data_IF_652320034767
#
_entry.id   IF_652320034767
#
_cell.length_a   1.000
_cell.length_b   1.000
_cell.length_c   1.000
_cell.angle_alpha   90.00
_cell.angle_beta   90.00
_cell.angle_gamma   90.00
#
_symmetry.space_group_name_H-M   'P 1'
#
loop_
_entity.id
_entity.type
_entity.pdbx_description
1 polymer ?
#
# COMPACT_ATOMS: atom_id res chain seq x y z
N UNK A 1 -22.46 -11.39 8.00
CA UNK A 1 -21.20 -12.08 8.77
C UNK A 1 -20.53 -10.69 7.96
N UNK A 2 -19.76 -9.84 8.76
CA UNK A 2 -19.27 -8.41 8.73
C UNK A 2 -17.13 -8.79 8.14
N UNK A 3 -17.45 -10.00 8.91
CA UNK A 3 -15.48 -10.15 8.19
C UNK A 3 -14.93 -11.00 8.14
N UNK A 4 -13.78 -11.38 7.00
CA UNK A 4 -13.78 -12.47 6.12
C UNK A 4 -12.41 -12.45 6.59
N UNK A 5 -11.63 -13.84 6.70
CA UNK A 5 -10.64 -14.41 7.40
C UNK A 5 -9.99 -15.33 6.27
N UNK A 6 -8.72 -14.45 5.50
CA UNK A 6 -8.04 -15.79 4.87
C UNK A 6 -6.98 -15.93 5.51
N UNK A 7 -6.14 -17.28 5.39
CA UNK A 7 -4.88 -17.75 5.69
C UNK A 7 -3.90 -17.83 5.27
N UNK A 8 -3.03 -17.62 5.74
CA UNK A 8 -1.64 -17.56 4.36
C UNK A 8 -0.69 -18.86 5.67
N UNK A 9 -0.51 -20.28 5.37
CA UNK A 9 -0.76 -21.25 4.02
C UNK A 9 -2.58 -21.24 4.19
N UNK A 10 -3.30 -21.38 3.44
CA UNK A 10 -4.85 -21.23 2.99
C UNK A 10 -5.09 -22.51 3.67
N UNK A 11 -6.52 -22.59 4.60
CA UNK A 11 -7.18 -23.89 5.64
C UNK A 11 -8.01 -24.64 4.05
N UNK A 12 -8.31 -26.02 4.72
CA UNK A 12 -9.59 -26.62 3.83
C UNK A 12 -10.53 -25.46 4.04
N UNK A 13 -11.82 -25.48 2.64
CA UNK A 13 -12.77 -25.34 3.11
C UNK A 13 -12.52 -23.43 3.43
N UNK A 14 -11.61 -22.93 3.31
CA UNK A 14 -11.70 -21.24 3.20
C UNK A 14 -11.71 -21.07 1.44
N UNK A 15 -12.95 -19.53 1.46
CA UNK A 15 -13.14 -18.79 0.65
C UNK A 15 -12.35 -17.53 0.92
N UNK A 16 -10.75 -17.28 -0.08
CA UNK A 16 -9.85 -16.77 -0.62
C UNK A 16 -11.00 -15.25 -0.91
N UNK A 17 -10.98 -14.26 -0.43
CA UNK A 17 -11.17 -12.68 -1.02
C UNK A 17 -10.51 -11.82 -0.74
N UNK A 18 -10.09 -10.76 -1.21
CA UNK A 18 -9.41 -9.95 -2.04
C UNK A 18 -9.06 -9.01 -0.71
N UNK A 19 -8.05 -8.76 0.22
CA UNK A 19 -8.33 -7.64 0.86
C UNK A 19 -8.08 -6.49 0.75
N UNK A 20 -9.01 -5.61 0.19
CA UNK A 20 -9.33 -4.89 -0.16
C UNK A 20 -9.86 -3.95 0.49
N UNK A 21 -9.63 -2.26 0.06
CA UNK A 21 -10.13 -0.89 1.04
C UNK A 21 -10.20 -0.19 -0.11
N UNK A 22 -11.12 0.27 0.32
CA UNK A 22 -11.76 1.86 -0.13
C UNK A 22 -12.30 3.15 0.20
N UNK A 23 -12.73 3.93 -0.67
CA UNK A 23 -13.56 5.31 -0.11
C UNK A 23 -14.57 5.84 -1.24
N UNK A 24 -14.28 5.04 -2.40
CA UNK A 24 -15.33 5.54 -3.26
C UNK A 24 -14.26 7.03 -4.34
N UNK A 25 -12.95 7.11 -3.88
CA UNK A 25 -12.55 7.84 -5.02
C UNK A 25 -11.37 7.08 -5.16
N UNK A 26 -10.78 6.33 -4.38
CA UNK A 26 -9.22 5.26 -4.59
C UNK A 26 -9.49 4.03 -3.95
N UNK A 27 -8.59 2.85 -4.51
CA UNK A 27 -8.68 1.63 -3.17
C UNK A 27 -7.29 1.02 -3.77
N UNK A 28 -7.36 -0.26 -2.38
CA UNK A 28 -6.32 -0.60 -2.19
C UNK A 28 -6.72 -1.97 -2.17
N UNK A 29 -5.79 -2.70 -1.88
CA UNK A 29 -5.58 -4.31 -1.68
C UNK A 29 -4.06 -4.26 -0.72
N UNK A 30 -4.47 -5.16 0.26
CA UNK A 30 -3.34 -5.08 0.81
C UNK A 30 -2.22 -6.40 0.54
N UNK A 31 -2.05 -6.56 -0.24
CA UNK A 31 -1.01 -7.48 -0.98
C UNK A 31 0.04 -6.36 -1.95
N UNK A 32 0.93 -7.52 -2.03
CA UNK A 32 2.06 -6.46 -2.76
C UNK A 32 2.29 -6.16 -4.01
N UNK A 33 1.70 -6.66 -4.87
CA UNK A 33 1.52 -6.88 -5.94
C UNK A 33 0.29 -5.46 -6.04
N UNK A 34 -0.26 -5.11 -5.37
CA UNK A 34 -1.79 -4.15 -5.57
C UNK A 34 -1.17 -2.86 -5.70
N UNK A 35 -1.75 -2.47 -6.90
CA UNK A 35 -1.75 -1.21 -7.36
C UNK A 35 -2.97 -0.26 -7.01
N UNK A 36 -2.49 0.62 -6.40
CA UNK A 36 -3.67 2.11 -6.12
C UNK A 36 -4.36 2.01 -7.62
N UNK A 37 -5.94 2.01 -6.91
CA UNK A 37 -7.24 1.59 -7.79
C UNK A 37 -7.54 3.14 -7.91
N UNK A 38 -7.25 3.67 -9.24
CA UNK A 38 -8.40 5.28 -9.02
C UNK A 38 -10.23 4.96 -9.51
N UNK A 39 -10.67 5.64 -8.89
CA UNK A 39 -12.09 5.86 -9.24
C UNK A 39 -12.49 7.37 -10.47
N UNK A 40 -12.26 7.04 -11.91
CA UNK A 40 -12.38 8.44 -12.48
C UNK A 40 -13.81 9.06 -12.95
N UNK A 41 -15.15 8.01 -13.10
CA UNK A 41 -15.97 8.30 -13.23
C UNK A 41 -16.40 6.87 -12.50
N UNK A 42 -17.97 7.29 -11.87
CA UNK A 42 -18.60 5.90 -11.26
C UNK A 42 -19.44 5.14 -12.31
N UNK A 43 -19.47 5.75 -13.91
CA UNK A 43 -19.87 4.68 -14.21
C UNK A 43 -18.80 3.40 -14.97
N UNK A 44 -17.31 3.71 -14.69
CA UNK A 44 -16.51 3.24 -15.62
C UNK A 44 -15.93 2.62 -14.59
N UNK A 45 -15.57 1.45 -14.87
CA UNK A 45 -14.20 0.31 -13.96
C UNK A 45 -13.15 1.59 -13.77
N UNK A 46 -12.35 0.62 -12.35
CA UNK A 46 -11.62 1.64 -11.67
C UNK A 46 -10.42 1.64 -12.64
N UNK A 47 -9.28 2.59 -12.96
CA UNK A 47 -7.85 2.40 -13.58
C UNK A 47 -7.05 2.37 -12.69
N UNK A 48 -6.10 1.48 -12.97
CA UNK A 48 -4.86 1.16 -12.16
C UNK A 48 -3.91 2.04 -12.44
N UNK A 49 -3.32 2.46 -11.31
CA UNK A 49 -1.87 3.60 -11.37
C UNK A 49 -1.26 2.89 -11.79
N UNK A 50 -0.76 1.15 -11.59
CA UNK A 50 0.32 1.02 -11.99
C UNK A 50 1.08 0.78 -10.33
N UNK A 51 1.01 1.50 -9.62
CA UNK A 51 2.15 2.07 -8.75
C UNK A 51 1.52 1.22 -7.32
N UNK A 52 2.50 0.56 -6.62
CA UNK A 52 1.73 -0.25 -5.14
C UNK A 52 2.80 0.55 -4.03
N UNK A 53 2.34 1.22 -3.19
CA UNK A 53 2.74 2.51 -2.15
C UNK A 53 2.67 0.54 -0.82
N UNK A 54 2.55 0.23 -1.05
CA UNK A 54 1.93 -1.47 0.34
C UNK A 54 3.38 -1.64 0.45
N UNK A 55 3.83 -1.76 1.86
CA UNK A 55 4.99 -2.37 2.77
C UNK A 55 4.73 -3.23 3.08
N UNK A 56 5.45 -4.03 3.44
CA UNK A 56 5.82 -5.48 3.90
C UNK A 56 7.04 -5.58 4.46
N UNK A 57 7.04 -6.83 5.61
CA UNK A 57 7.82 -6.84 6.16
C UNK A 57 7.99 -8.62 5.54
N UNK A 58 8.62 -8.93 4.76
CA UNK A 58 9.17 -10.14 4.28
C UNK A 58 11.30 -10.87 4.53
N UNK A 59 11.22 -12.02 5.29
CA UNK A 59 12.68 -12.21 5.21
C UNK A 59 12.08 -14.00 4.44
N UNK A 60 13.59 -14.00 4.26
CA UNK A 60 13.73 -15.33 2.85
C UNK A 60 14.24 -16.50 3.86
N UNK A 61 14.72 -16.11 4.97
CA UNK A 61 15.35 -17.24 6.25
C UNK A 61 14.10 -17.04 7.33
N UNK A 62 13.37 -16.76 7.35
CA UNK A 62 11.87 -16.51 8.61
C UNK A 62 11.08 -17.70 8.26
N UNK A 63 10.39 -18.59 9.24
CA UNK A 63 9.15 -19.12 8.84
C UNK A 63 7.64 -18.27 8.88
N UNK A 64 7.22 -17.67 8.39
CA UNK A 64 5.60 -16.81 8.00
C UNK A 64 4.45 -17.76 8.52
N UNK A 65 3.74 -17.42 9.29
CA UNK A 65 2.37 -17.47 9.26
C UNK A 65 1.51 -16.71 9.44
N UNK A 66 0.28 -16.20 8.24
CA UNK A 66 0.06 -14.89 8.26
C UNK A 66 -1.80 -15.10 8.54
N UNK A 67 -2.62 -14.11 8.83
CA UNK A 67 -4.19 -14.02 8.86
C UNK A 67 -4.25 -12.40 8.36
N UNK A 68 -5.21 -12.71 7.34
CA UNK A 68 -5.39 -11.24 7.20
C UNK A 68 -7.31 -11.24 6.80
N UNK A 69 -7.48 -10.24 7.47
CA UNK A 69 -8.98 -9.92 8.06
C UNK A 69 -9.38 -8.84 7.38
N UNK A 70 -10.25 -9.35 6.82
CA UNK A 70 -11.54 -7.81 6.36
C UNK A 70 -12.37 -7.43 6.81
N UNK A 71 -12.90 -6.18 7.53
CA UNK A 71 -13.03 -5.72 8.04
C UNK A 71 -14.28 -4.89 7.54
N UNK A 72 -15.29 -5.46 6.95
CA UNK A 72 -16.14 -4.75 5.66
C UNK A 72 -16.85 -3.49 6.51
N UNK A 73 -17.33 -3.31 7.97
CA UNK A 73 -18.13 -2.43 8.31
C UNK A 73 -17.22 -1.16 8.80
N UNK A 74 -15.78 -1.02 9.17
CA UNK A 74 -14.87 -0.27 9.67
C UNK A 74 -14.39 0.30 7.98
N UNK A 75 -14.64 -0.68 6.97
CA UNK A 75 -13.61 -0.81 5.74
C UNK A 75 -12.24 -0.34 5.54
N UNK A 76 -11.87 -1.61 6.97
CA UNK A 76 -10.22 -2.20 7.34
C UNK A 76 -9.98 -3.34 6.89
N UNK A 77 -8.66 -3.25 6.56
CA UNK A 77 -7.72 -4.42 6.05
C UNK A 77 -6.44 -4.68 6.98
N UNK A 78 -6.77 -5.83 7.74
CA UNK A 78 -5.84 -6.29 8.77
C UNK A 78 -4.92 -7.28 8.34
N UNK A 79 -3.79 -7.32 8.52
CA UNK A 79 -3.03 -8.69 8.02
C UNK A 79 -1.48 -8.69 9.65
N UNK A 80 -2.25 -9.89 10.40
CA UNK A 80 -1.29 -10.38 11.39
C UNK A 80 -0.43 -10.88 10.95
N UNK A 81 0.66 -11.42 11.24
CA UNK A 81 1.95 -11.83 10.80
C UNK A 81 2.93 -12.45 11.88
N UNK A 82 3.21 -13.66 11.96
CA UNK A 82 3.84 -14.37 12.88
C UNK A 82 5.39 -14.37 12.15
N UNK A 83 6.44 -14.13 12.64
CA UNK A 83 7.97 -14.62 11.99
C UNK A 83 8.18 -15.51 13.29
N UNK A 84 9.01 -16.65 12.41
CA UNK A 84 9.90 -17.50 13.92
C UNK A 84 11.39 -17.48 12.86
N UNK A 85 12.30 -17.31 13.43
CA UNK A 85 13.50 -17.66 12.96
C UNK A 85 13.90 -18.74 13.71
N UNK A 86 14.06 -18.27 14.78
CA UNK A 86 14.50 -20.01 16.34
C UNK A 86 13.60 -20.02 17.31
N UNK A 87 13.97 -20.93 18.30
CA UNK A 87 12.97 -21.23 19.28
C UNK A 87 12.62 -20.07 20.46
N UNK A 88 14.14 -19.15 20.06
CA UNK A 88 14.46 -17.48 20.96
C UNK A 88 14.56 -16.72 20.28
N UNK A 89 14.03 -16.43 18.75
CA UNK A 89 13.75 -14.87 18.02
C UNK A 89 12.19 -15.27 16.76
N UNK A 90 11.43 -14.20 17.02
CA UNK A 90 10.27 -14.45 16.91
C UNK A 90 9.64 -13.02 16.48
N UNK A 91 9.15 -12.28 15.72
CA UNK A 91 8.24 -10.77 16.02
C UNK A 91 6.83 -11.60 15.56
N UNK A 92 6.17 -10.72 15.90
CA UNK A 92 4.75 -10.51 15.37
C UNK A 92 4.40 -8.75 14.92
N UNK A 93 3.70 -8.66 13.93
CA UNK A 93 3.63 -7.77 12.61
C UNK A 93 2.18 -7.59 12.58
N UNK A 94 1.59 -6.25 12.22
CA UNK A 94 -0.11 -6.06 12.84
C UNK A 94 -0.05 -5.03 11.50
N UNK A 95 -0.35 -5.56 10.27
CA UNK A 95 -0.46 -4.22 9.00
C UNK A 95 -1.92 -4.08 9.11
N UNK A 96 -2.63 -2.44 8.90
CA UNK A 96 -4.03 -2.31 9.31
C UNK A 96 -3.66 -1.43 7.97
N UNK A 97 -4.31 -1.53 6.85
CA UNK A 97 -4.47 -0.46 5.70
C UNK A 97 -6.10 -0.16 5.62
N UNK A 98 -5.95 1.25 5.16
CA UNK A 98 -7.42 1.64 5.33
C UNK A 98 -7.67 2.82 3.84
N UNK A 99 -8.27 3.18 3.64
CA UNK A 99 -8.79 4.35 2.45
C UNK A 99 -9.50 5.46 3.75
N UNK A 100 -8.90 6.84 3.50
CA UNK A 100 -9.74 7.52 4.69
C UNK A 100 -10.95 8.32 4.37
N UNK A 101 -11.74 7.99 5.16
CA UNK A 101 -13.57 8.27 4.70
C UNK A 101 -13.84 9.69 4.70
N UNK A 102 -12.78 10.86 5.56
CA UNK A 102 -13.13 12.31 5.13
C UNK A 102 -11.82 12.56 4.42
N UNK A 103 -10.97 12.35 3.95
CA UNK A 103 -9.46 12.57 3.18
C UNK A 103 -9.50 11.59 2.00
N UNK A 104 -10.28 12.00 0.74
CA UNK A 104 -10.55 11.24 -0.17
C UNK A 104 -9.10 10.55 -0.95
N UNK A 105 -8.75 11.72 -1.38
CA UNK A 105 -7.04 11.48 -1.54
C UNK A 105 -6.10 10.68 -0.59
N UNK A 106 -6.14 10.39 0.57
CA UNK A 106 -5.35 9.52 1.95
C UNK A 106 -5.43 8.27 1.91
N UNK A 107 -4.66 6.97 1.54
CA UNK A 107 -4.37 6.04 2.07
C UNK A 107 -3.29 5.55 2.79
N UNK A 108 -4.10 5.29 4.40
CA UNK A 108 -3.07 4.84 5.20
C UNK A 108 -2.86 3.39 5.72
N UNK A 109 -1.14 3.19 6.19
CA UNK A 109 -0.98 2.00 6.23
C UNK A 109 -0.10 2.30 7.55
N UNK A 110 -0.97 1.51 9.06
CA UNK A 110 0.24 1.33 10.23
C UNK A 110 0.68 -0.21 10.19
N UNK A 111 2.04 -0.13 10.45
CA UNK A 111 2.80 -1.42 10.77
C UNK A 111 3.16 -1.36 12.25
N UNK A 112 2.59 -2.44 13.26
CA UNK A 112 3.24 -2.34 14.31
C UNK A 112 4.15 -3.76 14.32
N UNK A 113 4.52 -3.52 15.12
CA UNK A 113 6.24 -5.00 15.02
C UNK A 113 6.46 -4.92 16.65
N UNK A 114 6.26 -5.96 17.05
CA UNK A 114 6.23 -6.66 18.12
C UNK A 114 7.44 -7.93 18.60
N UNK A 115 8.67 -7.88 19.24
CA UNK A 115 9.68 -8.21 19.05
C UNK A 115 9.43 -8.48 20.59
N UNK A 116 8.77 -10.10 20.88
CA UNK A 116 8.69 -10.87 22.11
C UNK A 116 9.68 -11.89 22.57
N UNK A 117 10.87 -11.26 21.91
CA UNK A 117 12.05 -11.87 22.70
C UNK A 117 12.95 -11.34 23.32
N UNK A 118 14.50 -11.99 23.68
CA UNK A 118 15.17 -11.15 24.88
C UNK A 118 16.15 -10.49 23.41
N UNK A 119 16.50 -10.59 22.03
CA UNK A 119 17.68 -10.35 21.62
C UNK A 119 16.84 -9.58 20.12
N UNK A 120 17.41 -7.92 19.68
CA UNK A 120 16.96 -7.69 19.04
C UNK A 120 16.97 -8.25 17.96
N UNK A 121 15.80 -7.50 17.14
CA UNK A 121 15.41 -7.96 15.65
C UNK A 121 15.64 -7.03 14.65
N UNK A 122 16.16 -7.70 13.64
CA UNK A 122 16.78 -6.24 12.41
C UNK A 122 15.48 -7.08 11.21
N UNK A 123 14.58 -5.89 11.11
CA UNK A 123 13.91 -6.34 10.25
C UNK A 123 13.61 -5.61 9.00
N UNK A 124 13.69 -6.24 7.47
CA UNK A 124 13.61 -5.49 6.47
C UNK A 124 12.38 -4.98 5.92
N UNK A 125 12.31 -3.51 5.50
CA UNK A 125 10.78 -2.74 5.27
C UNK A 125 10.71 -3.18 3.19
N UNK A 126 10.28 -3.82 2.83
CA UNK A 126 10.07 -4.11 1.47
C UNK A 126 8.90 -2.72 0.66
N UNK A 127 9.60 -2.04 0.12
CA UNK A 127 8.27 -1.20 -0.60
C UNK A 127 8.56 -2.20 -1.73
N UNK A 128 7.10 -2.27 -2.02
CA UNK A 128 6.90 -3.16 -3.03
C UNK A 128 7.03 -1.96 -4.19
N UNK A 129 7.78 -1.60 -4.75
CA UNK A 129 8.20 -0.39 -5.31
C UNK A 129 7.84 -0.94 -7.35
N UNK A 130 7.67 -2.38 -7.12
CA UNK A 130 7.29 -2.93 -8.42
C UNK A 130 6.24 -2.04 -9.44
N UNK A 131 6.83 -1.28 -10.47
CA UNK A 131 5.93 -0.67 -11.49
C UNK A 131 5.61 -2.24 -12.24
N UNK A 132 4.82 -2.56 -12.14
CA UNK A 132 4.26 -3.64 -12.81
C UNK A 132 3.34 -3.35 -14.09
N UNK A 133 4.53 -2.87 -15.20
CA UNK A 133 3.57 -2.93 -16.57
C UNK A 133 4.72 -1.76 -17.40
N UNK A 134 4.91 -2.62 -18.53
CA UNK A 134 5.79 -1.71 -19.81
C UNK A 134 5.17 -0.52 -20.04
N UNK A 135 3.67 -0.30 -19.68
CA UNK A 135 2.86 0.55 -20.45
C UNK A 135 2.50 2.26 -19.61
N UNK A 136 3.46 2.31 -18.88
CA UNK A 136 3.99 3.68 -18.20
C UNK A 136 4.71 4.45 -18.65
N UNK A 137 4.27 5.20 -19.59
CA UNK A 137 5.07 6.12 -20.89
C UNK A 137 6.05 7.01 -20.29
N UNK A 138 5.88 7.63 -19.35
CA UNK A 138 6.37 8.59 -18.69
C UNK A 138 5.96 8.85 -17.06
N UNK A 139 6.64 7.46 -16.22
CA UNK A 139 7.12 7.67 -14.72
C UNK A 139 7.77 8.59 -14.26
N UNK A 140 7.47 9.59 -13.38
CA UNK A 140 8.85 10.58 -13.12
C UNK A 140 8.60 10.48 -11.34
N UNK A 141 9.95 10.22 -10.99
CA UNK A 141 9.85 10.42 -9.13
C UNK A 141 10.43 11.11 -9.01
N UNK A 142 10.40 12.15 -8.13
CA UNK A 142 11.31 12.79 -7.49
C UNK A 142 10.89 12.58 -5.89
N UNK A 143 12.42 13.13 -4.99
CA UNK A 143 12.59 12.93 -3.76
C UNK A 143 11.50 14.67 -3.29
N UNK A 144 10.68 14.63 -2.18
CA UNK A 144 10.45 15.97 -2.18
C UNK A 144 10.68 15.97 -0.76
N UNK A 145 11.12 16.95 0.39
CA UNK A 145 10.99 17.39 1.45
C UNK A 145 9.68 18.85 1.62
N UNK A 146 9.12 18.92 2.73
CA UNK A 146 8.57 20.33 2.61
C UNK A 146 8.80 21.04 4.26
N UNK A 147 9.22 21.95 3.80
CA UNK A 147 10.03 22.57 4.71
C UNK A 147 9.17 21.93 6.16
N UNK A 148 8.48 22.36 6.72
CA UNK A 148 7.39 22.00 7.52
C UNK A 148 7.61 21.08 8.33
N UNK A 149 8.43 19.79 7.82
CA UNK A 149 8.38 18.42 8.22
C UNK A 149 9.60 18.11 7.55
N UNK A 150 11.11 17.84 8.92
CA UNK A 150 12.19 16.98 8.31
C UNK A 150 11.90 15.88 7.28
N UNK A 151 10.52 15.36 7.60
CA UNK A 151 10.62 13.97 6.76
C UNK A 151 10.83 14.31 5.28
N UNK A 152 11.01 13.24 4.64
CA UNK A 152 11.15 13.02 3.13
C UNK A 152 10.46 12.15 2.48
N UNK A 153 9.51 12.75 1.25
CA UNK A 153 8.58 12.05 0.52
C UNK A 153 8.90 11.46 -0.74
N UNK A 154 8.66 10.52 -1.48
CA UNK A 154 8.71 10.31 -3.34
C UNK A 154 7.59 10.94 -3.55
N UNK A 155 7.32 11.39 -4.36
CA UNK A 155 6.57 12.05 -5.28
C UNK A 155 6.86 11.58 -6.68
N UNK A 156 5.24 11.01 -7.18
CA UNK A 156 5.61 9.58 -8.13
C UNK A 156 4.42 10.35 -9.50
N UNK A 157 4.56 11.16 -10.26
CA UNK A 157 4.01 11.62 -11.31
C UNK A 157 3.71 10.11 -12.96
N UNK A 158 2.40 10.42 -13.34
CA UNK A 158 2.32 9.60 -14.02
C UNK A 158 0.80 10.12 -15.57
N UNK A 159 0.90 9.42 -16.47
CA UNK A 159 0.23 9.77 -17.64
C UNK A 159 -0.57 8.15 -17.48
N UNK A 160 -1.80 7.83 -17.80
CA UNK A 160 -2.53 6.76 -17.57
C UNK A 160 -3.22 6.66 -19.01
N UNK A 161 -3.63 6.06 -19.95
CA UNK A 161 -4.73 6.10 -21.19
C UNK A 161 -5.71 5.15 -20.36
N UNK A 162 -6.93 5.66 -20.19
CA UNK A 162 -8.20 5.10 -20.18
C UNK A 162 -9.11 4.84 -21.20
N UNK A 163 -8.77 5.95 -22.09
CA UNK A 163 -9.46 5.26 -23.60
C UNK A 163 -8.46 5.49 -25.03
N UNK A 164 -9.14 5.36 -26.15
CA UNK A 164 -8.56 5.46 -27.08
C UNK A 164 -8.55 7.03 -26.80
N UNK A 165 -7.47 7.77 -27.05
CA UNK A 165 -7.48 9.25 -27.01
C UNK A 165 -7.87 9.70 -26.29
N UNK A 166 -7.53 9.55 -24.75
CA UNK A 166 -7.93 9.95 -23.69
C UNK A 166 -7.17 9.29 -22.65
N UNK A 167 -6.87 9.92 -21.14
CA UNK A 167 -5.47 9.92 -20.67
C UNK A 167 -6.40 10.53 -19.02
N UNK A 168 -6.00 10.51 -18.34
CA UNK A 168 -5.41 11.02 -16.97
C UNK A 168 -4.24 10.87 -16.27
N UNK A 169 -3.62 11.87 -15.78
CA UNK A 169 -2.61 12.68 -14.95
C UNK A 169 -3.05 12.17 -13.46
N UNK A 170 -2.40 11.57 -12.60
CA UNK A 170 -2.11 11.52 -11.36
C UNK A 170 -0.58 11.88 -10.67
N UNK A 171 -0.92 12.10 -9.25
CA UNK A 171 0.32 12.57 -8.37
C UNK A 171 0.44 11.76 -7.31
N UNK A 172 1.26 10.70 -7.25
CA UNK A 172 1.13 10.01 -5.71
C UNK A 172 2.02 10.40 -4.66
N UNK A 173 2.10 10.92 -3.81
CA UNK A 173 3.13 11.55 -2.90
C UNK A 173 3.29 10.00 -1.78
N UNK A 174 4.08 9.53 -1.43
CA UNK A 174 4.34 8.72 -0.12
C UNK A 174 5.50 8.67 0.60
N UNK A 175 5.39 8.71 1.87
CA UNK A 175 6.55 8.59 2.80
C UNK A 175 7.71 8.29 2.29
N UNK A 176 9.09 8.70 2.43
CA UNK A 176 10.18 7.74 1.78
C UNK A 176 10.41 6.66 3.34
N UNK A 177 10.21 5.53 2.90
CA UNK A 177 10.72 4.32 3.88
C UNK A 177 11.89 4.07 4.03
N UNK A 178 12.88 3.95 5.28
CA UNK A 178 13.83 3.35 5.44
C UNK A 178 13.55 1.63 5.60
N UNK A 179 14.78 1.41 4.61
CA UNK A 179 14.50 -0.13 3.97
C UNK A 179 14.35 -1.41 5.47
N UNK A 180 14.96 -0.79 6.31
CA UNK A 180 15.42 -1.35 7.81
C UNK A 180 14.77 -0.87 8.78
N UNK A 181 14.23 -1.92 9.95
CA UNK A 181 14.62 -1.42 11.51
C UNK A 181 14.84 -2.16 12.35
N UNK A 182 15.57 -1.73 13.44
CA UNK A 182 15.75 -2.60 14.51
C UNK A 182 14.85 -2.33 15.60
N UNK A 183 13.94 -3.52 15.55
CA UNK A 183 13.47 -4.02 16.99
C UNK A 183 13.89 -4.19 18.55
N UNK A 184 13.89 -3.61 19.74
CA UNK A 184 14.57 -4.12 20.91
C UNK A 184 14.14 -4.90 21.91
N UNK A 185 14.59 -6.00 22.44
CA UNK A 185 13.92 -6.80 23.20
C UNK A 185 12.85 -6.28 23.77
N UNK A 186 11.59 -6.85 23.71
CA UNK A 186 10.46 -7.05 24.67
C UNK A 186 10.10 -5.58 24.20
N UNK A 187 10.03 -5.22 23.26
CA UNK A 187 9.47 -3.70 22.95
C UNK A 187 8.54 -4.07 21.16
N UNK A 188 7.54 -2.27 21.38
CA UNK A 188 6.78 -2.34 19.91
C UNK A 188 7.46 -1.58 18.73
N UNK A 189 7.88 -1.46 17.89
CA UNK A 189 7.81 -0.14 16.88
C UNK A 189 7.00 0.33 15.88
N UNK A 190 6.11 1.00 15.64
CA UNK A 190 5.24 1.48 14.98
C UNK A 190 5.84 2.24 13.60
N UNK A 191 5.02 2.24 12.58
CA UNK A 191 5.27 2.81 11.69
C UNK A 191 4.14 3.07 10.51
N UNK A 192 3.88 4.51 10.33
CA UNK A 192 2.73 5.15 9.82
C UNK A 192 3.14 5.16 8.32
N UNK A 193 2.72 4.51 7.51
CA UNK A 193 2.86 5.08 5.92
C UNK A 193 1.73 5.69 5.22
N UNK A 194 1.86 7.06 5.09
CA UNK A 194 0.79 8.03 4.22
C UNK A 194 1.15 8.12 2.53
N UNK A 195 -0.05 7.28 1.98
CA UNK A 195 0.03 7.91 0.69
C UNK A 195 -0.89 8.74 0.25
N UNK A 196 -0.59 9.71 -0.09
CA UNK A 196 -1.61 10.95 -0.94
C UNK A 196 -1.68 10.94 -2.63
N UNK A 197 -2.69 10.33 -3.10
CA UNK A 197 -2.89 10.22 -4.51
C UNK A 197 -3.84 11.98 -5.35
N UNK A 198 -3.61 12.41 -5.62
CA UNK A 198 -4.49 13.26 -6.91
C UNK A 198 -4.72 12.73 -8.01
N UNK A 199 -5.71 12.86 -8.77
CA UNK A 199 -5.28 12.44 -9.96
C UNK A 199 -6.47 13.45 -10.87
N UNK A 200 -6.38 14.15 -11.90
CA UNK A 200 -7.16 14.64 -13.25
C UNK A 200 -8.27 14.25 -13.50
N UNK A 201 -9.60 14.90 -13.89
CA UNK A 201 -10.63 14.32 -14.56
C UNK A 201 -9.90 13.53 -16.05
N UNK A 202 -10.97 12.87 -16.80
CA UNK A 202 -9.88 12.09 -17.77
C UNK A 202 -10.03 13.28 -19.33
N UNK A 203 -8.75 13.30 -19.22
CA UNK A 203 -8.56 14.31 -20.42
C UNK A 203 -8.75 13.97 -22.03
N UNK A 204 -8.94 14.41 -22.75
CA UNK A 204 -8.79 14.29 -24.47
C UNK A 204 -7.18 14.74 -25.14
N UNK A 205 -6.73 13.76 -25.68
CA UNK A 205 -5.25 14.50 -26.34
C UNK A 205 -5.39 15.57 -27.14
N UNK A 206 -6.70 16.05 -27.88
CA UNK A 206 -6.78 16.91 -28.51
C UNK A 206 -6.75 18.08 -27.68
N UNK A 207 -7.24 18.27 -26.41
CA UNK A 207 -7.44 19.48 -25.55
C UNK A 207 -6.03 20.22 -24.91
N UNK A 208 -4.82 19.50 -25.46
CA UNK A 208 -3.71 20.29 -25.14
C UNK A 208 -2.99 21.03 -25.91
N UNK A 209 -3.44 20.78 -27.50
CA UNK A 209 -3.18 21.48 -28.34
C UNK A 209 -3.82 22.75 -28.86
N UNK A 210 -4.54 23.38 -27.92
CA UNK A 210 -5.12 24.34 -28.24
C UNK A 210 -4.65 25.68 -27.42
N UNK A 211 -3.38 25.30 -26.79
CA UNK A 211 -3.11 26.55 -26.04
C UNK A 211 -1.23 26.73 -26.10
N UNK A 212 -1.79 27.44 -27.39
CA UNK A 212 -0.05 28.00 -28.16
C UNK A 212 -0.31 29.30 -28.59
#
# INVERSE_FOLDING_TARGET
MNTIFNHEPIQYGEVVSLPFTGNGYLGLSLSSQSQIQLLTDIRSPFTSSGYSPVVRISSDTWEDSSATIVQMKEGVVRRIQCFKFSKERSAHVTHVLYAHRKRPSLIVQDIDIINPSEHTLDLALKPSNRILNNDLKQLDQHDVQFDQTKDSYIMTTNQIPVRQHSFIIYVILTNKIISTTNVKPGSLEKQTILTVVKFSSVLLENSLLNKT
#
